data_IF_365461640475
#
_entry.id   IF_365461640475
#
_cell.length_a   1.000
_cell.length_b   1.000
_cell.length_c   1.000
_cell.angle_alpha   90.00
_cell.angle_beta   90.00
_cell.angle_gamma   90.00
#
_symmetry.space_group_name_H-M   'P 1'
#
loop_
_entity.id
_entity.type
_entity.pdbx_description
1 polymer ?
#
# COMPACT_ATOMS: atom_id res chain seq x y z
N UNK A 1 -50.24 7.66 33.50
CA UNK A 1 -51.54 7.31 32.58
C UNK A 1 -51.32 9.14 31.37
N UNK A 2 -51.18 8.69 30.47
CA UNK A 2 -51.42 7.70 29.58
C UNK A 2 -50.64 7.37 28.06
N UNK A 3 -50.35 6.53 27.58
CA UNK A 3 -49.63 6.45 26.30
C UNK A 3 -50.81 6.92 25.23
N UNK A 4 -50.34 7.44 23.88
CA UNK A 4 -50.84 8.08 22.80
C UNK A 4 -50.14 6.48 21.83
N UNK A 5 -51.21 5.52 21.06
CA UNK A 5 -51.11 4.93 19.99
C UNK A 5 -51.02 5.75 18.97
N UNK A 6 -50.32 6.02 18.04
CA UNK A 6 -50.27 6.22 17.10
C UNK A 6 -51.00 5.44 15.77
N UNK A 7 -52.14 5.73 14.91
CA UNK A 7 -53.13 5.04 14.00
C UNK A 7 -52.56 4.69 12.69
N UNK A 8 -52.23 4.10 11.93
CA UNK A 8 -51.81 4.34 10.33
C UNK A 8 -53.16 4.38 9.58
N UNK A 9 -52.86 5.90 8.65
CA UNK A 9 -53.90 5.94 8.17
C UNK A 9 -53.69 5.09 6.61
N UNK A 10 -55.16 4.20 6.46
CA UNK A 10 -55.47 3.54 5.30
C UNK A 10 -55.35 4.64 4.04
N UNK A 11 -55.21 4.74 3.00
CA UNK A 11 -55.08 5.05 1.59
C UNK A 11 -54.25 4.87 0.84
N UNK A 12 -54.25 4.59 -0.56
CA UNK A 12 -53.21 3.91 -1.43
C UNK A 12 -52.61 4.89 -1.67
N UNK A 13 -51.31 4.92 -2.19
CA UNK A 13 -50.35 5.99 -2.96
C UNK A 13 -50.18 5.20 -4.49
N UNK A 14 -50.62 5.50 -5.40
CA UNK A 14 -49.72 4.91 -6.44
C UNK A 14 -48.27 5.79 -7.07
N UNK A 15 -47.86 4.84 -7.30
CA UNK A 15 -46.40 5.22 -8.15
C UNK A 15 -46.18 5.21 -8.82
N UNK A 16 -45.79 6.15 -9.87
CA UNK A 16 -46.07 5.73 -11.49
C UNK A 16 -44.78 4.65 -11.48
N UNK A 17 -44.80 3.82 -12.21
CA UNK A 17 -44.23 2.66 -12.70
C UNK A 17 -42.70 2.57 -13.63
N UNK A 18 -41.79 3.13 -12.91
CA UNK A 18 -40.37 3.33 -13.81
C UNK A 18 -39.40 2.81 -13.05
N UNK A 19 -39.44 1.54 -12.07
CA UNK A 19 -38.25 0.37 -11.79
C UNK A 19 -39.12 -0.90 -12.14
N UNK A 20 -38.18 -1.52 -13.20
CA UNK A 20 -38.03 -3.21 -13.17
C UNK A 20 -38.32 -3.93 -11.84
N UNK A 21 -39.59 -4.79 -11.56
CA UNK A 21 -39.68 -5.69 -10.45
C UNK A 21 -38.24 -6.25 -9.81
N UNK A 22 -37.36 -6.17 -9.32
CA UNK A 22 -36.09 -7.44 -8.57
C UNK A 22 -35.51 -6.35 -7.80
N UNK A 23 -35.39 -5.48 -7.81
CA UNK A 23 -33.68 -4.90 -7.06
C UNK A 23 -34.64 -4.53 -5.23
N UNK A 24 -33.83 -5.53 -4.41
CA UNK A 24 -33.27 -4.78 -3.28
C UNK A 24 -31.78 -4.43 -2.61
N UNK A 25 -32.24 -3.42 -1.58
CA UNK A 25 -30.57 -2.71 -1.45
C UNK A 25 -30.77 -1.52 -2.18
N UNK A 26 -30.64 -0.28 -1.30
CA UNK A 26 -30.26 1.19 -1.95
C UNK A 26 -29.47 1.50 -0.54
N UNK A 27 -28.26 1.74 -0.61
CA UNK A 27 -27.19 2.20 0.45
C UNK A 27 -26.84 3.79 -0.01
N UNK A 28 -27.23 4.22 0.88
CA UNK A 28 -27.30 6.01 0.74
C UNK A 28 -26.19 6.32 1.29
N UNK A 29 -25.37 7.45 0.68
CA UNK A 29 -23.82 7.47 1.02
C UNK A 29 -24.04 8.74 1.10
N UNK A 30 -24.20 9.89 1.95
CA UNK A 30 -24.21 11.24 1.25
C UNK A 30 -22.84 11.77 1.70
N UNK A 31 -22.20 12.41 0.92
CA UNK A 31 -20.75 13.01 0.69
C UNK A 31 -21.12 14.66 0.38
N UNK A 32 -20.38 15.66 0.92
CA UNK A 32 -20.47 17.03 0.15
C UNK A 32 -19.56 17.35 -0.61
N UNK A 33 -19.93 17.19 -2.47
CA UNK A 33 -19.09 18.17 -3.01
C UNK A 33 -20.03 18.94 -3.83
N UNK A 34 -19.05 19.59 -4.29
CA UNK A 34 -18.99 21.18 -5.34
C UNK A 34 -19.05 21.10 -7.03
N UNK A 35 -19.93 21.33 -7.80
CA UNK A 35 -19.96 21.85 -8.79
C UNK A 35 -21.05 20.58 -10.10
N UNK A 36 -21.94 21.40 -10.18
CA UNK A 36 -22.50 21.07 -11.29
C UNK A 36 -22.59 19.37 -12.42
N UNK A 37 -23.75 19.09 -12.39
CA UNK A 37 -24.43 18.32 -13.56
C UNK A 37 -25.83 18.09 -12.98
N UNK A 38 -26.98 18.81 -13.45
CA UNK A 38 -27.99 18.87 -12.67
C UNK A 38 -29.32 17.52 -12.69
N UNK A 39 -30.22 16.81 -11.77
CA UNK A 39 -31.02 16.09 -11.58
C UNK A 39 -31.55 16.80 -10.95
N UNK A 40 -33.14 17.70 -11.65
CA UNK A 40 -33.73 18.78 -10.49
C UNK A 40 -34.78 17.47 -9.99
N UNK A 41 -34.81 17.70 -8.38
CA UNK A 41 -36.14 17.29 -7.85
C UNK A 41 -36.12 18.61 -6.89
N UNK A 42 -37.54 18.93 -7.17
CA UNK A 42 -38.15 19.86 -6.54
C UNK A 42 -38.94 19.05 -5.21
N UNK A 43 -39.08 19.48 -3.83
CA UNK A 43 -39.95 19.56 -2.74
C UNK A 43 -39.44 20.25 -2.16
N UNK A 44 -41.02 20.80 -1.19
CA UNK A 44 -40.78 21.91 -0.18
C UNK A 44 -39.61 21.38 0.93
N UNK A 45 -38.88 22.51 1.11
CA UNK A 45 -38.21 22.78 2.42
C UNK A 45 -36.74 22.90 1.99
N UNK A 46 -35.91 23.87 1.51
CA UNK A 46 -34.87 24.77 1.62
C UNK A 46 -33.79 24.19 1.94
N UNK A 47 -33.13 22.87 1.52
CA UNK A 47 -31.27 22.30 1.73
C UNK A 47 -31.48 21.55 0.47
N UNK A 48 -30.43 22.10 -0.24
CA UNK A 48 -30.61 21.36 -1.94
C UNK A 48 -29.00 20.14 -1.15
N UNK A 49 -29.58 19.10 -1.00
CA UNK A 49 -29.15 17.82 -1.24
C UNK A 49 -29.19 16.73 -2.51
N UNK A 50 -27.44 16.85 -3.20
CA UNK A 50 -27.66 16.03 -4.02
C UNK A 50 -27.54 14.87 -4.16
N UNK A 51 -28.38 13.41 -4.78
CA UNK A 51 -28.05 12.25 -4.82
C UNK A 51 -27.56 11.71 -5.89
N UNK A 52 -26.53 11.61 -5.54
CA UNK A 52 -25.50 10.61 -6.56
C UNK A 52 -26.28 9.07 -6.51
N UNK A 53 -27.26 8.72 -7.63
CA UNK A 53 -27.11 7.56 -8.01
C UNK A 53 -26.43 6.64 -8.20
N UNK A 54 -25.56 6.21 -7.89
CA UNK A 54 -23.97 5.42 -8.82
C UNK A 54 -25.50 4.11 -8.85
N UNK A 55 -25.34 4.04 -10.37
CA UNK A 55 -25.72 2.81 -11.29
C UNK A 55 -25.06 1.80 -10.58
N UNK A 56 -24.45 0.89 -9.89
CA UNK A 56 -23.85 -0.22 -10.12
C UNK A 56 -24.54 -1.10 -11.35
N UNK A 57 -23.38 -1.01 -12.18
CA UNK A 57 -23.86 -1.93 -13.21
C UNK A 57 -24.02 -3.41 -12.67
N UNK A 58 -25.53 -3.93 -13.33
CA UNK A 58 -25.51 -5.92 -12.93
C UNK A 58 -24.97 -6.49 -13.83
N UNK A 59 -23.57 -6.53 -13.68
CA UNK A 59 -22.54 -7.28 -14.02
C UNK A 59 -22.10 -8.40 -13.51
N UNK A 60 -21.44 -8.06 -12.21
CA UNK A 60 -20.79 -9.19 -11.33
C UNK A 60 -21.71 -9.55 -10.25
N UNK A 61 -22.48 -10.77 -10.31
CA UNK A 61 -22.72 -11.14 -9.16
C UNK A 61 -21.25 -11.45 -7.93
N UNK A 62 -20.76 -10.89 -7.52
CA UNK A 62 -19.72 -11.08 -6.72
C UNK A 62 -20.57 -10.82 -5.26
N UNK A 63 -19.91 -12.12 -4.53
CA UNK A 63 -20.48 -12.32 -3.26
C UNK A 63 -19.89 -11.26 -2.74
N UNK A 64 -20.77 -10.67 -1.78
CA UNK A 64 -20.21 -9.62 -0.67
C UNK A 64 -19.47 -9.84 0.48
N UNK A 65 -20.05 -11.40 0.85
CA UNK A 65 -18.96 -11.86 2.08
C UNK A 65 -17.75 -11.68 1.69
N UNK A 66 -17.16 -11.83 0.74
CA UNK A 66 -15.45 -12.12 -0.18
C UNK A 66 -15.02 -10.64 0.51
N UNK A 67 -15.58 -9.78 0.15
CA UNK A 67 -15.35 -7.91 1.04
C UNK A 67 -15.42 -7.66 2.35
N UNK A 68 -16.27 -8.41 3.15
CA UNK A 68 -16.55 -8.55 4.83
C UNK A 68 -15.27 -9.00 5.35
N UNK A 69 -14.81 -10.26 4.19
CA UNK A 69 -13.17 -10.77 5.12
C UNK A 69 -12.30 -9.81 5.46
N UNK A 70 -12.05 -9.04 4.24
CA UNK A 70 -10.78 -7.90 4.03
C UNK A 70 -11.23 -6.90 5.64
N UNK A 71 -12.81 -6.47 5.29
CA UNK A 71 -13.27 -5.17 6.30
C UNK A 71 -13.23 -6.25 8.03
N UNK A 72 -13.54 -7.26 8.05
CA UNK A 72 -13.33 -7.90 8.88
C UNK A 72 -11.66 -8.19 9.63
N UNK A 73 -10.85 -7.99 8.96
CA UNK A 73 -8.92 -8.48 9.23
C UNK A 73 -8.54 -6.78 9.79
N UNK A 74 -9.03 -5.75 8.93
CA UNK A 74 -9.11 -4.02 8.88
C UNK A 74 -9.49 -3.72 9.92
N UNK A 75 -11.03 -4.47 10.62
CA UNK A 75 -11.03 -4.47 12.23
C UNK A 75 -10.27 -4.88 13.18
N UNK A 76 -10.63 -6.16 13.06
CA UNK A 76 -9.69 -7.13 13.92
C UNK A 76 -7.76 -6.89 14.40
N UNK A 77 -7.24 -6.20 13.50
CA UNK A 77 -5.90 -5.36 13.35
C UNK A 77 -6.20 -4.28 13.92
N UNK A 78 -7.26 -3.57 14.31
CA UNK A 78 -7.04 -2.13 15.52
C UNK A 78 -7.23 -2.81 16.76
N UNK A 79 -7.97 -4.32 16.91
CA UNK A 79 -8.09 -4.55 18.33
C UNK A 79 -7.37 -5.30 18.77
N UNK A 80 -6.46 -6.09 17.82
CA UNK A 80 -5.76 -7.20 18.63
C UNK A 80 -4.24 -6.63 18.46
N UNK A 81 -3.40 -7.34 19.85
CA UNK A 81 -2.44 -6.74 19.95
C UNK A 81 -1.34 -8.02 19.74
N UNK A 82 -1.25 -8.71 19.41
CA UNK A 82 -0.80 -9.80 19.14
C UNK A 82 -0.22 -10.22 17.50
N UNK A 83 1.27 -10.37 17.28
CA UNK A 83 1.66 -10.76 15.77
C UNK A 83 1.19 -11.77 15.29
N UNK A 84 0.93 -12.73 15.91
CA UNK A 84 0.59 -13.89 15.69
C UNK A 84 -0.54 -14.35 14.91
N UNK A 85 -1.45 -13.18 15.56
CA UNK A 85 -3.76 -13.04 15.66
C UNK A 85 -3.63 -12.10 14.19
N UNK A 86 -2.78 -10.95 14.37
CA UNK A 86 -2.95 -10.89 13.01
C UNK A 86 -2.41 -10.99 11.85
N UNK A 87 -1.24 -11.88 11.70
CA UNK A 87 -1.07 -12.93 10.75
C UNK A 87 -2.50 -13.82 10.25
N UNK A 88 -2.85 -14.43 11.70
CA UNK A 88 -3.75 -15.63 11.32
C UNK A 88 -5.15 -14.75 10.30
N UNK A 89 -5.05 -13.47 10.94
CA UNK A 89 -6.53 -12.84 10.59
C UNK A 89 -5.99 -12.53 9.02
N UNK A 90 -4.84 -11.95 8.65
CA UNK A 90 -4.79 -11.79 7.25
C UNK A 90 -5.08 -12.88 6.39
N UNK A 91 -4.52 -14.26 6.81
CA UNK A 91 -4.47 -15.35 6.31
C UNK A 91 -6.04 -15.88 6.18
N UNK A 92 -6.45 -15.31 7.00
CA UNK A 92 -8.51 -15.48 6.56
C UNK A 92 -8.71 -14.73 5.68
N UNK A 93 -8.45 -14.00 5.70
CA UNK A 93 -8.87 -12.79 4.53
C UNK A 93 -8.81 -13.20 2.99
N UNK A 94 -7.46 -13.71 3.29
CA UNK A 94 -7.02 -14.21 1.82
C UNK A 94 -7.03 -15.46 1.30
N UNK A 95 -7.51 -16.36 2.09
CA UNK A 95 -8.31 -17.82 1.83
C UNK A 95 -9.85 -17.46 1.79
N UNK A 96 -10.42 -15.93 1.93
CA UNK A 96 -11.64 -15.92 1.64
C UNK A 96 -11.77 -16.00 -0.32
N UNK A 97 -10.73 -15.54 -0.33
CA UNK A 97 -10.88 -15.00 -2.21
C UNK A 97 -10.30 -16.28 -2.77
N UNK A 98 -9.64 -17.40 -2.13
CA UNK A 98 -9.22 -18.87 -2.31
C UNK A 98 -8.01 -18.72 -3.27
N UNK A 99 -7.07 -17.67 -2.78
CA UNK A 99 -5.65 -17.15 -2.81
C UNK A 99 -5.22 -18.47 -1.55
N UNK A 100 -4.42 -19.44 -2.05
CA UNK A 100 -3.79 -20.67 -1.42
C UNK A 100 -2.37 -20.38 -1.01
N UNK A 101 -1.84 -19.40 -1.46
CA UNK A 101 -0.72 -18.87 -0.77
C UNK A 101 -0.50 -17.31 -0.92
N UNK A 102 0.43 -16.38 -0.57
CA UNK A 102 0.42 -15.58 0.39
C UNK A 102 1.70 -15.67 1.33
N UNK A 103 2.64 -14.11 0.88
CA UNK A 103 3.46 -13.40 2.15
C UNK A 103 3.59 -11.72 2.15
N UNK A 104 3.60 -11.76 3.55
CA UNK A 104 3.88 -10.26 3.47
C UNK A 104 5.42 -9.89 4.15
N UNK A 105 6.68 -9.64 2.84
CA UNK A 105 7.99 -9.35 3.05
C UNK A 105 8.38 -7.75 3.53
N UNK A 106 9.41 -7.84 4.45
CA UNK A 106 9.90 -6.83 4.61
C UNK A 106 10.70 -6.28 3.19
N UNK A 107 11.16 -5.37 2.32
CA UNK A 107 11.99 -5.20 1.46
C UNK A 107 12.99 -4.41 2.37
N UNK A 108 14.38 -5.16 1.63
CA UNK A 108 15.76 -4.94 2.42
C UNK A 108 16.12 -4.42 0.71
N UNK A 109 17.05 -3.00 1.00
CA UNK A 109 17.85 -2.72 0.03
C UNK A 109 18.78 -2.93 0.21
N UNK A 110 19.78 -4.49 -0.62
CA UNK A 110 21.16 -4.99 -0.30
C UNK A 110 22.19 -4.81 -1.38
N UNK A 111 22.67 -4.49 -1.73
CA UNK A 111 24.21 -4.60 -2.80
C UNK A 111 22.92 -4.63 -4.18
N UNK A 112 22.62 -3.53 -4.50
CA UNK A 112 21.51 -2.44 -5.54
C UNK A 112 20.74 -3.93 -5.92
N UNK A 113 20.47 -4.85 -4.53
CA UNK A 113 19.01 -5.95 -5.26
C UNK A 113 18.01 -5.75 -4.05
N UNK A 114 16.49 -6.04 -4.49
CA UNK A 114 15.67 -6.07 -3.19
C UNK A 114 15.81 -7.47 -2.77
N UNK A 115 15.91 -7.52 -1.37
CA UNK A 115 16.07 -9.02 -0.58
C UNK A 115 14.79 -8.64 0.27
N UNK A 116 14.08 -9.73 -0.53
CA UNK A 116 12.84 -10.16 0.70
C UNK A 116 12.79 -10.82 1.70
N UNK A 117 12.30 -10.10 3.47
CA UNK A 117 12.38 -10.82 4.31
C UNK A 117 11.43 -10.73 4.80
N UNK A 118 10.91 -12.92 4.92
CA UNK A 118 9.34 -12.58 5.10
C UNK A 118 9.05 -12.64 7.12
N UNK A 119 8.03 -12.12 6.53
CA UNK A 119 7.15 -11.39 8.22
C UNK A 119 6.08 -12.19 8.57
N UNK A 120 5.65 -12.73 7.74
CA UNK A 120 3.84 -13.71 7.31
C UNK A 120 4.01 -14.35 5.99
N UNK A 121 4.37 -15.68 5.65
CA UNK A 121 4.52 -16.47 4.53
C UNK A 121 3.49 -17.51 4.69
N UNK A 122 2.55 -17.94 3.85
CA UNK A 122 1.63 -19.40 3.31
C UNK A 122 2.81 -19.63 1.94
N UNK A 123 3.58 -20.30 1.49
CA UNK A 123 4.35 -20.94 0.42
C UNK A 123 4.62 -22.45 0.74
N UNK A 124 4.06 -23.44 -0.22
CA UNK A 124 4.91 -24.61 -0.43
C UNK A 124 6.18 -25.01 0.38
N UNK A 125 6.71 -25.81 1.29
CA UNK A 125 7.92 -25.64 1.81
C UNK A 125 9.03 -25.53 1.10
N UNK A 126 10.09 -25.49 0.91
CA UNK A 126 11.58 -25.26 0.43
C UNK A 126 11.23 -24.08 -0.75
N UNK A 127 10.11 -23.68 -1.24
CA UNK A 127 9.93 -23.17 -2.40
C UNK A 127 10.67 -21.74 -2.16
N UNK A 128 10.86 -21.03 -1.14
CA UNK A 128 11.30 -19.83 -0.92
C UNK A 128 13.12 -20.00 -0.59
N UNK A 129 13.44 -20.86 0.10
CA UNK A 129 14.71 -21.14 0.28
C UNK A 129 15.19 -21.24 -1.27
N UNK A 130 14.72 -22.51 -1.90
CA UNK A 130 15.18 -22.28 -3.50
C UNK A 130 15.36 -21.17 -3.95
N UNK A 131 13.99 -19.96 -3.76
CA UNK A 131 14.15 -18.91 -4.55
C UNK A 131 15.15 -18.16 -4.33
N UNK A 132 15.38 -17.97 -2.98
CA UNK A 132 16.68 -17.21 -2.42
C UNK A 132 18.11 -18.22 -2.42
N UNK A 133 18.35 -19.02 -2.93
CA UNK A 133 19.43 -19.88 -3.46
C UNK A 133 19.95 -19.86 -4.88
N UNK A 134 18.52 -19.81 -5.73
CA UNK A 134 18.91 -19.56 -7.19
C UNK A 134 18.83 -17.87 -7.16
N UNK A 135 18.99 -17.20 -6.07
CA UNK A 135 18.72 -15.47 -6.37
C UNK A 135 18.31 -15.08 -7.27
N UNK A 136 16.77 -16.23 -7.12
CA UNK A 136 15.94 -15.45 -8.63
C UNK A 136 14.79 -13.92 -7.68
N UNK A 137 15.09 -13.40 -6.94
CA UNK A 137 14.79 -12.18 -6.44
C UNK A 137 15.40 -10.95 -7.26
N UNK A 138 16.62 -11.07 -7.92
CA UNK A 138 17.12 -10.69 -8.76
C UNK A 138 16.47 -10.64 -10.17
N UNK A 139 16.47 -11.69 -10.51
CA UNK A 139 15.74 -12.07 -11.83
C UNK A 139 13.81 -11.77 -11.59
N UNK A 140 13.22 -12.33 -10.97
CA UNK A 140 11.74 -12.20 -10.74
C UNK A 140 11.15 -10.86 -11.57
N UNK A 141 10.67 -10.67 -12.53
CA UNK A 141 9.97 -9.47 -12.90
C UNK A 141 9.06 -8.82 -12.28
N UNK A 142 8.29 -9.39 -11.47
CA UNK A 142 7.40 -9.69 -9.85
C UNK A 142 7.80 -8.30 -8.96
N UNK A 143 9.14 -8.83 -8.98
CA UNK A 143 10.48 -8.10 -8.05
C UNK A 143 10.54 -6.49 -8.40
N UNK A 144 11.34 -6.51 -9.91
CA UNK A 144 11.89 -5.85 -10.26
C UNK A 144 10.87 -4.64 -10.80
N UNK A 145 9.81 -5.05 -11.34
CA UNK A 145 8.50 -4.49 -11.45
C UNK A 145 8.47 -2.80 -9.98
N UNK A 146 8.50 -3.65 -9.12
CA UNK A 146 8.24 -3.09 -7.28
C UNK A 146 8.95 -1.78 -7.46
N UNK A 147 9.82 -1.52 -8.02
CA UNK A 147 10.97 -0.37 -7.94
C UNK A 147 10.08 0.97 -8.51
N UNK A 148 9.10 0.55 -9.66
CA UNK A 148 8.60 1.26 -10.62
C UNK A 148 7.21 1.31 -10.50
N UNK A 149 6.39 0.44 -9.33
CA UNK A 149 5.13 0.18 -9.28
C UNK A 149 4.26 1.54 -8.13
N UNK A 150 3.54 2.19 -8.51
CA UNK A 150 2.60 3.24 -7.78
C UNK A 150 1.67 2.27 -6.75
N UNK A 151 1.08 1.47 -7.85
CA UNK A 151 -0.41 0.83 -7.46
C UNK A 151 -0.04 -0.90 -7.32
N UNK A 152 -1.00 -1.41 -6.60
CA UNK A 152 -1.12 -2.93 -7.09
C UNK A 152 -1.06 -2.98 -8.53
N UNK A 153 -0.73 -4.83 -8.72
CA UNK A 153 -0.31 -5.33 -9.89
C UNK A 153 -0.71 -6.27 -10.03
N UNK A 154 -1.09 -7.31 -11.36
CA UNK A 154 -1.12 -8.96 -11.33
C UNK A 154 0.85 -9.16 -11.57
N UNK A 155 0.72 -10.29 -11.28
CA UNK A 155 2.04 -11.24 -11.86
C UNK A 155 1.78 -10.99 -13.71
N UNK A 156 0.90 -11.25 -14.10
CA UNK A 156 0.81 -11.17 -16.03
C UNK A 156 1.57 -9.43 -16.09
N UNK A 157 0.78 -8.71 -15.31
CA UNK A 157 1.26 -7.35 -16.17
C UNK A 157 2.80 -7.08 -15.90
N UNK A 158 3.66 -7.74 -14.68
CA UNK A 158 4.63 -7.58 -14.63
C UNK A 158 5.90 -8.53 -16.00
N UNK A 159 5.22 -9.80 -15.72
CA UNK A 159 5.40 -10.72 -16.50
C UNK A 159 5.72 -10.15 -18.61
N UNK A 160 4.58 -9.51 -18.58
CA UNK A 160 4.38 -9.10 -20.02
C UNK A 160 5.09 -7.46 -19.86
N UNK A 161 6.17 -7.08 -19.10
CA UNK A 161 6.91 -6.27 -19.13
C UNK A 161 8.32 -6.40 -20.00
N UNK A 162 8.57 -8.19 -19.89
CA UNK A 162 9.89 -8.49 -20.00
C UNK A 162 10.00 -8.60 -21.56
N UNK A 163 10.98 -7.93 -22.23
CA UNK A 163 11.32 -8.50 -23.56
C UNK A 163 12.08 -9.44 -23.62
N UNK A 164 11.68 -10.55 -25.06
CA UNK A 164 12.48 -11.56 -25.21
C UNK A 164 13.68 -11.60 -25.74
N UNK A 165 14.33 -10.17 -25.49
CA UNK A 165 15.87 -9.49 -26.19
C UNK A 165 16.15 -9.34 -24.51
N UNK A 166 15.48 -10.01 -23.36
CA UNK A 166 16.07 -9.52 -22.06
C UNK A 166 17.45 -10.76 -21.69
N UNK A 167 18.94 -10.24 -21.07
CA UNK A 167 19.50 -11.24 -21.40
C UNK A 167 19.33 -12.32 -20.49
N UNK A 168 18.42 -12.34 -19.49
CA UNK A 168 18.04 -13.34 -18.57
C UNK A 168 16.80 -14.08 -18.84
N UNK A 169 16.47 -13.94 -20.05
CA UNK A 169 14.46 -14.17 -20.54
C UNK A 169 15.18 -15.76 -20.74
N UNK A 170 15.92 -16.68 -20.73
CA UNK A 170 15.60 -17.75 -20.19
C UNK A 170 15.76 -18.30 -18.95
N UNK A 171 16.08 -17.82 -17.74
CA UNK A 171 15.92 -17.90 -16.86
C UNK A 171 14.70 -17.45 -16.06
N UNK A 172 14.39 -16.58 -16.29
CA UNK A 172 12.66 -15.94 -16.57
C UNK A 172 12.04 -17.00 -16.77
N UNK A 173 12.18 -17.88 -17.77
CA UNK A 173 11.16 -18.38 -18.23
C UNK A 173 10.97 -20.01 -17.64
N UNK A 174 12.18 -20.42 -17.14
CA UNK A 174 12.61 -20.94 -15.94
C UNK A 174 11.97 -20.97 -14.80
N UNK A 175 12.47 -19.72 -14.31
CA UNK A 175 11.47 -19.32 -12.90
C UNK A 175 9.85 -19.53 -13.37
N UNK A 176 9.51 -18.80 -13.78
CA UNK A 176 8.24 -18.93 -14.22
C UNK A 176 7.81 -20.27 -13.91
N UNK A 177 8.43 -21.14 -14.99
CA UNK A 177 7.56 -22.32 -15.04
C UNK A 177 7.44 -23.29 -13.57
N UNK A 178 9.00 -23.17 -12.96
CA UNK A 178 8.98 -23.95 -11.41
C UNK A 178 8.04 -22.79 -10.61
N UNK A 179 7.39 -21.79 -10.70
CA UNK A 179 6.21 -21.18 -10.01
C UNK A 179 5.48 -21.74 -10.17
N UNK A 180 4.74 -21.79 -11.78
CA UNK A 180 3.56 -22.61 -11.76
C UNK A 180 3.05 -24.11 -11.47
N UNK A 181 4.57 -24.99 -11.33
CA UNK A 181 4.61 -26.34 -11.09
C UNK A 181 3.98 -26.50 -9.61
N UNK A 182 4.59 -25.32 -8.99
CA UNK A 182 4.54 -25.15 -7.36
C UNK A 182 2.81 -24.69 -7.08
N UNK A 183 2.12 -24.27 -7.94
CA UNK A 183 0.89 -23.58 -7.66
C UNK A 183 0.84 -22.40 -7.47
N UNK A 184 2.28 -21.85 -8.40
CA UNK A 184 1.76 -20.03 -7.90
C UNK A 184 1.95 -19.48 -9.27
N UNK A 185 0.10 -19.70 -10.07
CA UNK A 185 -0.18 -19.89 -11.30
C UNK A 185 -0.29 -17.97 -11.33
N UNK A 186 -1.25 -18.01 -10.45
CA UNK A 186 -1.63 -16.06 -10.81
C UNK A 186 -1.64 -15.52 -9.38
N UNK A 187 -1.42 -14.30 -9.54
CA UNK A 187 -0.97 -13.67 -8.42
C UNK A 187 -1.12 -11.99 -8.45
N UNK A 188 -0.77 -11.42 -7.10
CA UNK A 188 -0.97 -10.00 -7.43
C UNK A 188 0.27 -9.97 -6.10
N UNK A 189 0.98 -8.42 -6.42
CA UNK A 189 2.27 -7.33 -6.00
C UNK A 189 1.57 -6.51 -5.36
N UNK A 190 1.16 -6.19 -4.24
CA UNK A 190 1.53 -5.29 -3.55
C UNK A 190 1.59 -4.40 -2.59
N UNK A 191 2.31 -3.53 -3.28
CA UNK A 191 3.36 -2.50 -3.00
C UNK A 191 3.10 -1.79 -1.32
N UNK A 192 4.40 -1.47 -0.42
CA UNK A 192 3.95 -0.93 0.97
C UNK A 192 4.67 -0.18 0.57
N UNK A 193 4.38 1.08 0.62
CA UNK A 193 5.12 2.56 0.62
C UNK A 193 4.95 3.42 2.36
N UNK A 194 5.79 3.80 2.56
CA UNK A 194 6.01 5.12 3.81
C UNK A 194 7.04 5.94 3.50
N UNK A 195 6.89 7.37 4.11
CA UNK A 195 7.86 8.01 3.83
C UNK A 195 9.65 7.92 3.48
N UNK A 196 10.03 6.85 4.17
CA UNK A 196 11.19 6.14 3.54
C UNK A 196 11.15 5.54 2.02
N UNK A 197 9.94 5.63 1.36
CA UNK A 197 10.12 4.64 0.43
C UNK A 197 9.16 3.56 0.69
N UNK A 198 9.81 2.54 -0.65
CA UNK A 198 9.43 1.23 -0.51
C UNK A 198 10.12 0.45 0.51
N UNK A 199 9.16 -0.08 2.05
CA UNK A 199 9.65 -0.73 2.81
C UNK A 199 9.40 -1.76 2.86
N UNK A 200 8.07 -2.73 2.43
CA UNK A 200 7.69 -3.71 2.39
C UNK A 200 6.43 -4.35 1.25
N UNK A 201 6.84 -5.45 0.77
CA UNK A 201 5.52 -5.82 -0.38
C UNK A 201 4.35 -7.30 0.16
N UNK A 202 3.03 -7.27 -0.14
CA UNK A 202 2.58 -8.57 0.18
C UNK A 202 2.61 -8.74 -1.65
N UNK A 203 2.04 -10.10 -1.59
CA UNK A 203 1.87 -10.80 -2.76
C UNK A 203 0.91 -11.96 -2.05
N UNK A 204 0.24 -12.20 -3.50
CA UNK A 204 -1.21 -13.10 -2.71
C UNK A 204 -0.99 -14.11 -3.89
N UNK A 205 -1.25 -15.07 -4.56
CA UNK A 205 -1.18 -15.99 -4.98
C UNK A 205 -2.22 -17.24 -4.97
N UNK A 206 -2.32 -18.12 -6.23
CA UNK A 206 -3.45 -18.98 -6.36
C UNK A 206 -3.12 -20.08 -7.28
N UNK A 207 -3.48 -21.17 -7.39
CA UNK A 207 -3.01 -22.02 -8.58
C UNK A 207 -4.04 -21.95 -9.83
N UNK A 208 -4.83 -21.25 -9.17
CA UNK A 208 -6.21 -20.90 -10.72
C UNK A 208 -5.71 -19.12 -10.85
N UNK A 209 -6.39 -18.53 -11.44
CA UNK A 209 -6.51 -17.59 -12.23
C UNK A 209 -7.71 -16.33 -11.23
N UNK A 210 -7.37 -15.64 -10.63
CA UNK A 210 -8.26 -14.91 -9.69
C UNK A 210 -8.62 -13.48 -10.29
N UNK A 211 -9.47 -12.82 -10.69
CA UNK A 211 -9.80 -11.77 -11.05
C UNK A 211 -10.33 -10.88 -9.88
N UNK A 212 -9.56 -9.97 -8.81
CA UNK A 212 -10.06 -8.75 -8.64
C UNK A 212 -10.52 -7.39 -9.23
N UNK A 213 -11.18 -6.88 -8.78
CA UNK A 213 -11.69 -5.69 -8.99
C UNK A 213 -11.06 -4.42 -8.51
N UNK A 214 -10.89 -3.50 -9.45
CA UNK A 214 -10.12 -2.09 -8.23
C UNK A 214 -10.36 -2.15 -7.17
N UNK A 215 -11.27 -1.90 -6.22
CA UNK A 215 -12.15 -1.59 -4.99
C UNK A 215 -11.22 -2.62 -4.42
N UNK A 216 -11.27 -4.53 -4.98
CA UNK A 216 -10.75 -5.23 -3.94
C UNK A 216 -8.89 -5.61 -3.68
N UNK A 217 -8.41 -4.32 -5.05
CA UNK A 217 -7.18 -4.29 -4.71
C UNK A 217 -7.13 -3.53 -4.33
N UNK A 218 -7.82 -2.41 -3.82
CA UNK A 218 -7.10 -1.16 -2.77
C UNK A 218 -7.50 -1.41 -1.14
N UNK A 219 -8.65 -2.37 -1.25
CA UNK A 219 -8.79 -2.99 0.09
C UNK A 219 -7.70 -3.82 0.51
N UNK A 220 -7.34 -4.44 0.14
CA UNK A 220 -5.69 -5.38 0.03
C UNK A 220 -4.71 -4.83 0.01
N UNK A 221 -4.31 -3.59 -0.61
CA UNK A 221 -3.26 -2.37 -0.27
C UNK A 221 -3.51 -1.95 0.95
N UNK A 222 -4.59 -1.71 1.54
CA UNK A 222 -4.73 -0.93 2.62
C UNK A 222 -4.40 -2.36 3.81
N UNK A 223 -5.18 -3.19 3.28
CA UNK A 223 -4.81 -4.48 4.15
C UNK A 223 -3.28 -4.94 4.45
N UNK A 224 -2.68 -4.45 3.19
CA UNK A 224 -0.82 -5.08 3.41
C UNK A 224 -0.42 -3.84 4.10
N UNK A 225 -0.68 -2.26 4.10
CA UNK A 225 -0.53 -1.41 4.89
C UNK A 225 -0.18 -1.53 5.95
N UNK A 226 -1.87 -1.99 7.09
CA UNK A 226 -2.29 -1.93 7.94
C UNK A 226 -0.93 -3.82 8.81
N UNK A 227 -1.26 -4.65 8.19
CA UNK A 227 -0.10 -5.78 8.23
C UNK A 227 0.73 -5.38 8.42
N UNK A 228 1.35 -4.34 7.64
CA UNK A 228 2.78 -3.62 8.05
C UNK A 228 3.75 -3.23 9.18
N UNK A 229 2.12 -2.25 9.33
CA UNK A 229 2.48 -1.38 10.26
C UNK A 229 1.38 -2.33 11.83
N UNK A 230 1.05 -3.44 11.54
CA UNK A 230 0.77 -4.23 13.24
C UNK A 230 2.10 -4.91 13.44
N UNK A 231 3.24 -5.29 12.27
CA UNK A 231 4.06 -5.89 12.51
C UNK A 231 5.30 -5.10 12.69
N UNK A 232 5.44 -3.72 12.88
CA UNK A 232 6.40 -3.05 13.11
C UNK A 232 6.12 -2.53 14.65
N UNK A 233 4.66 -2.43 15.28
CA UNK A 233 4.33 -2.30 16.44
C UNK A 233 4.27 -3.47 17.28
N UNK A 234 3.90 -5.09 16.83
CA UNK A 234 4.12 -5.95 17.96
C UNK A 234 4.99 -7.06 17.65
N UNK A 235 5.88 -6.89 16.42
CA UNK A 235 6.43 -8.08 15.76
C UNK A 235 7.61 -8.00 16.52
N UNK A 236 8.50 -9.25 16.26
CA UNK A 236 10.09 -9.21 16.74
C UNK A 236 10.66 -7.61 16.37
N UNK A 237 11.72 -6.85 17.30
CA UNK A 237 12.57 -6.31 17.54
C UNK A 237 13.34 -6.76 16.00
N UNK A 238 13.28 -6.29 15.19
CA UNK A 238 14.67 -7.10 14.29
C UNK A 238 15.30 -5.65 13.81
N UNK A 239 16.99 -6.57 14.53
CA UNK A 239 18.02 -5.26 14.18
C UNK A 239 18.19 -5.40 12.63
N UNK A 240 17.60 -4.10 12.31
CA UNK A 240 18.16 -4.05 10.88
C UNK A 240 19.60 -4.27 10.04
N UNK A 241 19.79 -5.20 9.41
CA UNK A 241 21.09 -5.26 9.10
C UNK A 241 21.63 -3.98 8.18
N UNK A 242 20.72 -3.61 7.63
CA UNK A 242 21.11 -1.86 7.15
C UNK A 242 21.53 -1.38 7.65
N UNK A 243 22.37 -0.61 7.90
CA UNK A 243 22.42 0.57 8.73
C UNK A 243 21.66 2.04 8.62
N UNK A 244 19.96 1.39 9.33
CA UNK A 244 19.45 2.62 9.75
C UNK A 244 20.66 3.61 10.03
N UNK A 245 20.60 4.71 9.12
CA UNK A 245 21.29 6.04 9.96
C UNK A 245 20.62 6.06 11.30
N UNK A 246 21.21 6.00 12.10
CA UNK A 246 20.34 5.43 13.49
C UNK A 246 18.93 5.72 14.17
N UNK A 247 17.95 4.10 14.26
CA UNK A 247 16.94 4.09 14.05
C UNK A 247 16.60 4.91 15.22
N UNK A 248 16.92 6.06 15.65
CA UNK A 248 17.11 7.80 16.51
C UNK A 248 15.83 8.67 15.46
N UNK A 249 14.76 8.86 16.20
CA UNK A 249 14.28 9.91 14.91
C UNK A 249 15.27 11.21 14.85
N UNK A 250 16.15 11.02 14.26
CA UNK A 250 16.84 12.66 13.65
C UNK A 250 16.09 13.73 13.81
N UNK A 251 15.82 14.06 15.12
CA UNK A 251 15.36 15.60 15.46
C UNK A 251 16.54 17.01 14.44
N UNK A 252 15.84 17.25 13.58
CA UNK A 252 16.52 18.38 13.23
C UNK A 252 15.73 19.73 13.30
N UNK A 253 16.75 20.68 13.74
CA UNK A 253 15.96 22.24 14.41
C UNK A 253 15.59 22.73 13.19
N UNK A 254 14.90 23.54 13.20
CA UNK A 254 14.27 24.67 12.05
C UNK A 254 15.67 24.94 10.93
N UNK A 255 16.56 25.27 11.73
CA UNK A 255 18.16 25.73 10.76
C UNK A 255 18.44 24.39 10.09
N UNK A 256 18.62 23.86 10.95
CA UNK A 256 19.72 22.45 10.14
C UNK A 256 18.26 22.10 8.99
N UNK A 257 16.75 22.02 9.26
CA UNK A 257 16.41 21.79 7.99
C UNK A 257 16.07 22.41 6.64
N UNK A 258 16.00 24.02 7.18
CA UNK A 258 16.92 25.04 6.31
C UNK A 258 17.88 24.76 5.53
N UNK A 259 18.63 24.90 5.81
CA UNK A 259 20.22 24.51 5.24
C UNK A 259 19.78 22.59 4.89
N UNK A 260 20.03 22.08 5.42
CA UNK A 260 19.82 20.65 4.31
C UNK A 260 18.88 20.79 2.93
N UNK A 261 17.90 21.50 3.31
CA UNK A 261 16.51 21.77 2.08
C UNK A 261 17.55 22.64 0.59
N UNK A 262 18.23 23.65 1.15
CA UNK A 262 18.94 24.45 0.13
C UNK A 262 20.26 23.53 -0.23
N UNK A 263 20.68 22.96 0.41
CA UNK A 263 22.05 21.64 -0.14
C UNK A 263 21.22 20.94 -1.03
N UNK A 264 20.52 19.98 -0.58
CA UNK A 264 19.68 19.39 -1.61
C UNK A 264 19.46 19.75 -2.89
N UNK A 265 18.64 21.46 -2.91
CA UNK A 265 18.97 22.39 -3.96
C UNK A 265 20.30 22.23 -4.79
N UNK A 266 21.35 21.82 -4.45
CA UNK A 266 22.65 22.08 -5.12
C UNK A 266 23.33 23.30 -4.47
N UNK A 267 22.99 24.42 -3.73
CA UNK A 267 23.16 24.97 -3.19
C UNK A 267 24.67 25.39 -2.73
N UNK A 268 25.83 26.08 -2.95
CA UNK A 268 26.65 26.43 -2.00
C UNK A 268 26.58 26.97 -0.57
N UNK A 269 27.51 26.92 0.11
CA UNK A 269 27.43 27.11 1.63
C UNK A 269 27.74 28.76 1.74
N UNK A 270 28.01 29.41 0.82
CA UNK A 270 28.14 31.63 0.45
C UNK A 270 26.66 31.58 0.05
N UNK A 271 25.51 30.64 -0.95
CA UNK A 271 24.67 30.78 -1.60
C UNK A 271 23.54 30.72 -0.43
N UNK A 272 23.78 29.62 0.43
CA UNK A 272 22.99 29.42 1.25
C UNK A 272 23.23 30.61 2.91
N UNK A 273 24.39 31.32 3.01
CA UNK A 273 24.52 31.55 4.14
C UNK A 273 23.82 32.85 3.76
N UNK A 274 23.70 33.39 2.76
CA UNK A 274 23.02 34.43 1.84
C UNK A 274 21.84 34.84 1.94
N UNK A 275 21.25 33.35 1.40
CA UNK A 275 20.18 33.11 1.24
C UNK A 275 19.28 33.45 2.57
N UNK A 276 19.90 33.02 4.08
CA UNK A 276 18.95 32.71 5.46
C UNK A 276 20.04 33.96 6.39
N UNK A 277 20.79 34.60 5.83
CA UNK A 277 21.42 35.96 6.98
C UNK A 277 22.54 35.22 7.54
N UNK A 278 23.14 34.52 7.55
CA UNK A 278 24.17 33.81 7.94
C UNK A 278 25.56 34.05 7.54
N UNK A 279 26.72 33.62 7.99
CA UNK A 279 28.09 33.11 7.24
C UNK A 279 28.24 32.17 6.65
N UNK A 280 29.36 31.90 5.77
CA UNK A 280 29.32 30.57 5.02
C UNK A 280 30.00 29.66 6.03
N UNK A 281 30.70 30.39 6.96
CA UNK A 281 31.30 29.46 7.86
C UNK A 281 30.24 28.72 9.08
N UNK A 282 29.22 29.64 8.76
CA UNK A 282 28.35 29.15 10.06
C UNK A 282 27.45 28.01 9.31
N UNK A 283 27.44 28.31 8.29
CA UNK A 283 26.14 26.80 7.48
C UNK A 283 27.37 26.18 7.41
N UNK A 284 28.72 25.79 7.16
CA UNK A 284 29.64 24.68 7.44
C UNK A 284 29.48 24.18 8.45
N UNK A 285 29.59 25.09 9.55
CA UNK A 285 29.58 24.15 10.99
C UNK A 285 27.99 23.34 11.02
N UNK A 286 26.63 24.23 10.37
CA UNK A 286 25.65 22.74 10.10
C UNK A 286 25.93 21.71 9.35
N UNK A 287 26.59 22.07 8.75
CA UNK A 287 26.48 20.93 7.45
C UNK A 287 27.21 19.72 8.38
N UNK A 288 28.58 20.06 8.98
CA UNK A 288 29.22 19.42 9.97
C UNK A 288 28.39 18.19 10.32
N UNK A 289 27.76 19.53 11.56
CA UNK A 289 26.62 18.88 12.32
C UNK A 289 25.80 17.84 11.91
N UNK A 290 25.36 17.89 10.47
CA UNK A 290 24.41 17.42 10.18
C UNK A 290 24.58 16.28 9.66
N UNK A 291 26.22 15.71 9.04
CA UNK A 291 27.25 14.61 8.66
C UNK A 291 26.98 14.09 10.30
N UNK A 292 27.81 14.45 11.26
CA UNK A 292 27.80 13.79 12.19
C UNK A 292 26.32 12.90 12.47
N UNK A 293 25.28 13.65 12.71
CA UNK A 293 23.85 13.36 12.56
C UNK A 293 23.32 12.29 11.96
N UNK A 294 23.67 11.87 10.72
CA UNK A 294 23.31 11.13 9.82
C UNK A 294 24.29 10.30 9.57
N UNK A 295 25.58 10.41 10.63
CA UNK A 295 26.31 9.11 9.88
C UNK A 295 26.97 9.26 8.83
N UNK A 296 26.74 10.86 7.98
CA UNK A 296 27.70 10.64 6.73
C UNK A 296 28.83 10.94 6.24
N UNK A 297 29.40 10.92 5.31
CA UNK A 297 30.77 10.81 5.57
C UNK A 297 31.30 12.26 4.74
N UNK A 298 30.28 12.63 3.38
CA UNK A 298 30.88 13.73 2.84
C UNK A 298 29.21 14.53 2.72
N UNK A 299 29.31 15.60 2.00
CA UNK A 299 27.99 16.72 1.94
C UNK A 299 27.05 15.61 0.56
N UNK A 300 27.43 15.00 -0.60
CA UNK A 300 26.59 13.89 -1.60
C UNK A 300 26.39 13.01 -0.47
N UNK A 301 26.39 12.46 0.39
CA UNK A 301 26.17 11.35 0.75
C UNK A 301 25.21 11.62 2.19
N UNK A 302 25.31 13.45 2.80
CA UNK A 302 24.55 13.69 3.19
C UNK A 302 23.24 14.00 2.63
N UNK A 303 23.39 14.34 1.79
CA UNK A 303 22.06 14.74 0.87
C UNK A 303 21.67 13.62 0.42
N UNK A 304 22.35 11.93 -0.47
CA UNK A 304 22.02 11.00 -0.25
C UNK A 304 20.77 10.30 0.85
N UNK A 305 21.75 10.62 2.30
CA UNK A 305 21.44 10.17 2.98
C UNK A 305 19.87 10.25 3.85
N UNK A 306 19.93 11.81 3.85
CA UNK A 306 18.77 12.51 3.77
C UNK A 306 17.25 12.18 3.28
N UNK A 307 17.48 11.82 1.88
CA UNK A 307 16.58 11.61 1.17
C UNK A 307 16.32 10.22 1.37
N UNK A 308 17.18 9.66 1.65
CA UNK A 308 16.69 8.42 1.67
C UNK A 308 15.74 7.52 3.26
N UNK A 309 16.17 8.84 3.92
CA UNK A 309 15.13 8.53 5.40
C UNK A 309 13.98 9.94 5.39
N UNK A 310 13.50 10.06 4.29
CA UNK A 310 12.54 11.61 3.99
C UNK A 310 13.18 12.41 4.55
N UNK A 311 13.82 13.09 5.20
CA UNK A 311 13.92 14.39 5.83
C UNK A 311 14.05 15.58 5.25
N UNK A 312 14.29 15.00 3.31
CA UNK A 312 13.66 16.10 2.26
C UNK A 312 13.35 15.61 1.45
N UNK A 313 12.85 16.04 0.23
CA UNK A 313 12.26 15.57 -0.80
C UNK A 313 12.06 16.22 -1.84
#
# INVERSE_FOLDING_TARGET
>A
MDSPQLTLPKRGFNLPALLPAGSRYSILVCIPFVHRTFLRCTFQGGVKWGCLLVRLNKGTKRPLSKINSILEFLVIAHEVNRHGDVGAALKKAVNAYNFKHFGLYRIMAFDNAMLPEPIWQVLPPEAFEHYLDKEYYRLDPTMLYLETAETPYSWETAYQAVDSAHPHYSQIKTLRTEAINRGLVSGFCLPVFRREGLVANMWIASDVRIELSPFELTLFSTAAHVAYHCHLKFGPATRSRIPRGSGKKVLLSDREKSILSRLAEGMTSVEIGRAIGISNHTVDWYVNGLQEKLDARNRQNLIASAFRIGLIS
#
